data_IF_501457563057
#
_entry.id   IF_501457563057
#
_cell.length_a   1.000
_cell.length_b   1.000
_cell.length_c   1.000
_cell.angle_alpha   90.00
_cell.angle_beta   90.00
_cell.angle_gamma   90.00
#
_symmetry.space_group_name_H-M   'P 1'
#
loop_
_entity.id
_entity.type
_entity.pdbx_description
1 polymer ?
#
# COMPACT_ATOMS: atom_id res chain seq x y z
N UNK A 1 8.80 3.37 8.72
CA UNK A 1 7.69 4.68 8.24
C UNK A 1 6.33 4.03 9.09
N UNK A 2 5.61 5.33 9.34
CA UNK A 2 4.40 5.03 9.68
C UNK A 2 3.76 6.06 8.72
N UNK A 3 2.22 5.88 8.45
CA UNK A 3 0.92 6.43 7.70
C UNK A 3 -0.15 6.81 8.41
N UNK A 4 -0.85 8.08 8.90
CA UNK A 4 -2.45 7.55 9.27
C UNK A 4 -2.80 7.20 7.74
N UNK A 5 -4.18 6.94 8.16
CA UNK A 5 -5.14 6.76 6.89
C UNK A 5 -6.60 7.52 7.22
N UNK A 6 -7.08 7.43 5.99
CA UNK A 6 -8.80 8.27 6.38
C UNK A 6 -9.86 7.99 7.45
N UNK A 7 -9.96 6.58 7.97
CA UNK A 7 -10.52 6.07 8.82
C UNK A 7 -9.82 6.60 10.61
N UNK A 8 -8.55 7.27 10.31
CA UNK A 8 -8.00 7.50 11.45
C UNK A 8 -6.72 5.90 11.72
N UNK A 9 -6.80 5.12 11.76
CA UNK A 9 -6.17 4.12 11.10
C UNK A 9 -4.54 3.67 11.16
N UNK A 10 -3.31 4.03 12.43
CA UNK A 10 -1.90 4.36 11.66
C UNK A 10 -1.68 2.93 11.53
N UNK A 11 -0.78 2.73 10.30
CA UNK A 11 0.03 1.68 9.82
C UNK A 11 1.60 2.10 10.29
N UNK A 12 2.10 0.55 10.79
CA UNK A 12 3.86 1.01 9.99
C UNK A 12 4.29 -0.47 9.26
N UNK A 13 5.38 0.59 8.94
CA UNK A 13 6.22 -0.79 8.14
C UNK A 13 7.95 -0.69 8.78
N UNK A 14 8.80 -1.79 8.77
CA UNK A 14 10.29 -2.31 9.37
C UNK A 14 10.63 -2.05 8.49
N UNK A 15 10.00 -1.69 7.24
CA UNK A 15 11.54 -1.34 5.81
C UNK A 15 11.94 0.31 6.48
N UNK A 16 12.89 0.53 5.73
CA UNK A 16 13.87 2.05 5.48
C UNK A 16 12.74 2.28 4.27
N UNK A 17 13.06 2.37 3.16
CA UNK A 17 12.25 2.82 2.54
C UNK A 17 11.06 1.47 2.23
N UNK A 18 9.56 2.19 1.71
CA UNK A 18 8.67 1.37 0.88
C UNK A 18 7.72 2.66 0.45
N UNK A 19 6.95 2.03 -0.73
CA UNK A 19 6.26 2.75 -1.73
C UNK A 19 4.71 3.25 -1.50
N UNK A 20 4.36 4.08 -1.02
CA UNK A 20 2.49 3.70 -1.27
C UNK A 20 1.63 3.21 -2.79
N UNK A 21 0.66 2.68 -2.59
CA UNK A 21 -0.04 2.26 -3.29
C UNK A 21 -1.37 3.46 -4.08
N UNK A 22 -0.91 4.04 -4.86
CA UNK A 22 -2.12 4.81 -5.54
C UNK A 22 -2.79 4.07 -6.31
N UNK A 23 -3.16 3.25 -6.83
CA UNK A 23 -3.92 2.22 -7.81
C UNK A 23 -4.95 1.73 -7.13
N UNK A 24 -5.10 1.22 -5.53
CA UNK A 24 -6.28 0.43 -4.67
C UNK A 24 -6.13 -0.70 -5.12
N UNK A 25 -5.26 -1.74 -5.81
CA UNK A 25 -4.93 -2.73 -6.32
C UNK A 25 -4.24 -3.52 -5.05
N UNK A 26 -3.54 -3.25 -3.92
CA UNK A 26 -2.51 -3.72 -3.05
C UNK A 26 -3.32 -4.87 -2.49
N UNK A 27 -2.57 -5.74 -2.01
CA UNK A 27 -3.47 -6.50 -1.00
C UNK A 27 -3.03 -6.36 0.41
N UNK A 28 -1.97 -5.63 0.53
CA UNK A 28 -1.54 -5.13 1.58
C UNK A 28 -1.20 -3.55 1.73
N UNK A 29 -2.44 -3.32 1.47
CA UNK A 29 -2.82 -1.45 1.83
C UNK A 29 -2.62 -0.89 2.88
N UNK A 30 -1.72 0.37 3.52
CA UNK A 30 -1.31 1.28 1.87
C UNK A 30 -0.05 0.73 1.28
N UNK A 31 0.30 -0.04 1.47
CA UNK A 31 1.89 -0.17 0.55
C UNK A 31 1.54 -1.04 -0.55
N UNK A 32 2.87 -0.41 -1.73
CA UNK A 32 2.51 -0.97 -2.81
C UNK A 32 3.27 -2.86 -2.89
N UNK A 33 2.45 -3.42 -3.35
CA UNK A 33 2.87 -4.81 -3.32
C UNK A 33 3.03 -5.17 -4.99
N UNK A 34 3.27 -4.01 -5.72
CA UNK A 34 3.50 -4.29 -7.15
C UNK A 34 1.91 -5.01 -8.17
N UNK A 35 0.91 -5.03 -7.32
CA UNK A 35 -0.51 -5.80 -7.55
C UNK A 35 -0.72 -4.72 -8.87
N UNK A 36 -0.10 -3.96 -9.14
CA UNK A 36 -0.80 -2.88 -10.39
C UNK A 36 -0.27 -3.40 -11.12
N UNK A 37 0.79 -4.12 -11.55
CA UNK A 37 1.39 -5.16 -12.97
C UNK A 37 0.51 -6.14 -13.43
N UNK A 38 -0.63 -6.94 -12.28
CA UNK A 38 -1.09 -7.87 -12.69
C UNK A 38 -2.50 -7.25 -13.88
N UNK A 39 -2.08 -8.32 -14.65
CA UNK A 39 -3.08 -7.65 -15.93
C UNK A 39 -4.57 -8.63 -16.11
N UNK A 40 -4.25 -8.94 -14.93
CA UNK A 40 -5.64 -10.33 -15.04
C UNK A 40 -6.90 -9.77 -14.29
N UNK A 41 -6.39 -8.25 -13.64
CA UNK A 41 -7.70 -7.55 -12.86
C UNK A 41 -8.49 -6.77 -13.15
N UNK A 42 -8.54 -6.64 -14.95
CA UNK A 42 -9.32 -6.65 -16.10
C UNK A 42 -10.87 -6.68 -15.66
#
# INVERSE_FOLDING_TARGET
MEVELEDGTTVTSDRFRVALCTCRRSRRYPWCDTSHRDRTQG
#
